data_IF_938035841027
#
_entry.id   IF_938035841027
#
_cell.length_a   1.000
_cell.length_b   1.000
_cell.length_c   1.000
_cell.angle_alpha   90.00
_cell.angle_beta   90.00
_cell.angle_gamma   90.00
#
_symmetry.space_group_name_H-M   'P 1'
#
loop_
_entity.id
_entity.type
_entity.pdbx_description
1 polymer ?
#
# COMPACT_ATOMS: atom_id res chain seq x y z
N UNK A 1 6.74 54.12 46.11
CA UNK A 1 6.17 52.87 46.06
C UNK A 1 6.41 52.07 45.11
N UNK A 2 7.04 50.87 44.56
CA UNK A 2 7.26 49.80 43.44
C UNK A 2 6.39 49.88 41.91
N UNK A 3 7.09 50.54 41.42
CA UNK A 3 6.66 49.49 39.93
C UNK A 3 6.17 48.32 39.90
N UNK A 4 5.18 47.97 39.47
CA UNK A 4 4.65 46.38 39.27
C UNK A 4 4.27 46.13 37.52
N UNK A 5 5.83 45.16 37.54
CA UNK A 5 6.17 44.64 36.18
C UNK A 5 4.97 43.27 35.74
N UNK A 6 4.11 43.85 34.91
CA UNK A 6 3.43 42.57 34.24
C UNK A 6 4.45 42.13 33.22
N UNK A 7 4.41 40.62 33.84
CA UNK A 7 4.91 39.28 33.35
C UNK A 7 4.17 38.89 32.00
N UNK A 8 4.39 39.27 31.46
CA UNK A 8 3.47 38.58 29.98
C UNK A 8 3.83 37.09 29.75
N UNK A 9 2.78 36.14 30.23
CA UNK A 9 3.31 34.69 29.75
C UNK A 9 2.71 34.54 28.82
N UNK A 10 3.02 34.65 27.13
CA UNK A 10 2.84 33.64 26.34
C UNK A 10 3.52 32.19 26.36
N UNK A 11 2.40 31.40 26.73
CA UNK A 11 2.43 30.13 26.16
C UNK A 11 2.42 29.71 25.31
N UNK A 12 3.10 29.40 24.30
CA UNK A 12 3.24 29.56 22.75
C UNK A 12 2.87 27.48 23.02
N UNK A 13 1.58 27.36 21.70
CA UNK A 13 1.31 26.03 21.49
C UNK A 13 2.56 25.44 20.72
N UNK A 14 3.39 25.21 20.79
CA UNK A 14 4.04 24.49 20.00
C UNK A 14 3.18 23.01 19.54
N UNK A 15 2.50 23.43 18.52
CA UNK A 15 1.86 22.66 17.21
C UNK A 15 3.08 21.90 16.34
N UNK A 16 3.76 20.76 17.06
CA UNK A 16 4.79 19.76 16.62
C UNK A 16 3.96 19.22 14.98
N UNK A 17 4.56 19.75 13.89
CA UNK A 17 3.71 19.75 12.92
C UNK A 17 4.69 18.17 12.70
N UNK A 18 4.24 16.92 12.85
CA UNK A 18 5.00 16.02 12.13
C UNK A 18 5.11 15.83 10.76
N UNK A 19 5.86 16.40 10.05
CA UNK A 19 5.89 16.34 8.44
C UNK A 19 7.04 15.07 8.67
N UNK A 20 5.74 14.29 7.76
CA UNK A 20 6.43 12.76 7.01
C UNK A 20 7.59 12.81 5.71
N UNK A 21 8.61 12.37 5.73
CA UNK A 21 9.07 13.09 4.84
C UNK A 21 9.08 11.65 3.84
N UNK A 22 8.71 12.04 2.58
CA UNK A 22 8.18 11.27 1.29
C UNK A 22 9.56 10.79 1.12
N UNK A 23 9.92 9.14 1.09
CA UNK A 23 11.13 8.86 0.92
C UNK A 23 11.16 8.29 -0.77
N UNK A 24 11.54 9.09 -1.43
CA UNK A 24 11.94 8.49 -3.07
C UNK A 24 12.78 6.74 -2.91
N UNK A 25 12.23 6.07 -3.23
CA UNK A 25 12.56 4.67 -3.53
C UNK A 25 12.50 4.37 -4.41
N UNK A 26 13.97 3.59 -5.06
CA UNK A 26 13.83 3.16 -6.19
C UNK A 26 14.37 1.46 -6.29
N UNK A 27 13.48 0.46 -6.87
CA UNK A 27 13.64 -0.60 -7.25
C UNK A 27 13.81 -1.13 -8.79
N UNK A 28 14.00 -2.53 -8.76
CA UNK A 28 14.20 -3.40 -10.31
C UNK A 28 13.64 -4.16 -10.03
N UNK A 29 12.31 -4.56 -11.36
CA UNK A 29 11.71 -5.77 -10.73
C UNK A 29 11.46 -6.55 -12.11
N UNK A 30 11.33 -7.88 -11.88
CA UNK A 30 10.88 -9.05 -13.16
C UNK A 30 9.35 -9.34 -13.32
N UNK A 31 8.86 -9.14 -14.38
CA UNK A 31 7.69 -9.48 -14.91
C UNK A 31 7.34 -11.10 -15.35
N UNK A 32 6.68 -11.78 -14.69
CA UNK A 32 6.69 -13.26 -15.24
C UNK A 32 5.48 -13.97 -15.46
N UNK A 33 5.44 -14.44 -16.85
CA UNK A 33 3.81 -14.46 -17.34
C UNK A 33 4.01 -16.06 -16.97
N UNK A 34 3.09 -16.97 -16.69
CA UNK A 34 2.35 -18.56 -16.36
C UNK A 34 1.39 -18.32 -17.84
N UNK A 35 1.63 -18.72 -18.82
CA UNK A 35 0.32 -18.67 -19.97
C UNK A 35 -0.13 -20.38 -19.72
N UNK A 36 0.24 -21.04 -19.36
CA UNK A 36 -0.34 -22.25 -19.09
C UNK A 36 -1.40 -22.50 -17.94
N UNK A 37 -1.07 -21.58 -17.09
CA UNK A 37 -2.12 -21.34 -15.73
C UNK A 37 -2.65 -19.83 -15.47
N UNK A 38 -2.38 -19.49 -16.19
CA UNK A 38 -2.81 -17.93 -16.30
C UNK A 38 -2.06 -16.78 -14.74
N UNK A 39 -1.22 -17.36 -14.86
CA UNK A 39 -0.20 -17.07 -12.90
C UNK A 39 0.66 -15.76 -13.62
N UNK A 40 0.67 -14.83 -13.04
CA UNK A 40 1.58 -13.37 -13.15
C UNK A 40 2.32 -13.38 -11.97
N UNK A 41 3.73 -13.19 -12.02
CA UNK A 41 4.43 -12.75 -10.85
C UNK A 41 4.95 -11.80 -10.98
N UNK A 42 5.41 -10.76 -9.81
CA UNK A 42 6.45 -9.52 -9.87
C UNK A 42 7.02 -9.73 -8.89
N UNK A 43 8.55 -10.18 -9.37
CA UNK A 43 9.41 -10.40 -8.26
C UNK A 43 11.17 -9.29 -8.47
N UNK A 44 10.90 -8.71 -7.19
CA UNK A 44 11.62 -7.02 -7.31
C UNK A 44 13.42 -7.75 -6.92
N UNK A 45 13.92 -7.03 -7.40
CA UNK A 45 15.35 -6.91 -7.33
C UNK A 45 15.91 -6.81 -5.83
N UNK A 46 15.05 -5.67 -5.18
CA UNK A 46 15.35 -5.59 -3.41
C UNK A 46 14.15 -5.72 -2.90
N UNK A 47 13.82 -6.10 -1.42
CA UNK A 47 12.77 -6.22 -1.00
C UNK A 47 12.11 -5.29 -0.87
N UNK A 48 12.53 -3.98 -0.57
CA UNK A 48 11.89 -2.36 -0.42
C UNK A 48 12.57 -1.64 -1.39
N UNK A 49 11.62 -1.27 -2.08
CA UNK A 49 9.99 -0.82 -1.65
C UNK A 49 9.42 -1.89 -1.89
N UNK A 50 8.16 -2.74 -1.13
CA UNK A 50 7.49 -3.70 -1.62
C UNK A 50 7.21 -3.38 -2.78
N UNK A 51 7.18 -4.38 -3.56
CA UNK A 51 6.50 -4.73 -5.12
C UNK A 51 7.04 -5.86 -5.50
N UNK A 52 6.20 -6.95 -4.91
CA UNK A 52 6.58 -8.38 -5.20
C UNK A 52 4.64 -9.59 -5.07
N UNK A 53 5.29 -10.57 -5.82
CA UNK A 53 4.19 -11.49 -6.00
C UNK A 53 3.59 -12.27 -6.71
N UNK A 54 2.43 -12.71 -6.54
CA UNK A 54 1.36 -13.55 -7.71
C UNK A 54 -0.06 -12.91 -7.27
N UNK A 55 -0.40 -12.96 -8.69
CA UNK A 55 -1.85 -12.46 -9.52
C UNK A 55 -2.56 -13.66 -8.06
N UNK A 56 -2.19 -14.97 -8.03
CA UNK A 56 -3.53 -16.02 -7.59
C UNK A 56 -2.20 -16.57 -6.45
N UNK A 57 -3.11 -17.47 -4.97
CA UNK A 57 -2.38 -18.27 -4.94
C UNK A 57 -1.84 -19.57 -5.82
N UNK A 58 -0.65 -19.93 -6.07
CA UNK A 58 -0.50 -20.97 -6.79
C UNK A 58 -0.47 -22.49 -6.27
N UNK A 59 -1.35 -23.54 -7.33
CA UNK A 59 -1.66 -24.79 -6.91
C UNK A 59 -0.30 -25.07 -6.58
N UNK A 60 1.16 -25.04 -6.78
CA UNK A 60 1.98 -25.67 -6.41
C UNK A 60 3.26 -24.83 -5.08
N UNK A 61 3.00 -23.73 -5.03
CA UNK A 61 3.50 -23.25 -3.82
C UNK A 61 2.52 -23.48 -2.18
N UNK A 62 1.33 -24.47 -2.22
CA UNK A 62 0.49 -24.56 -1.58
C UNK A 62 0.28 -23.33 -0.42
N UNK A 63 0.88 -23.82 1.06
CA UNK A 63 0.75 -23.17 2.25
C UNK A 63 2.03 -22.16 2.24
N UNK A 64 3.24 -22.56 1.63
CA UNK A 64 4.63 -21.42 1.08
C UNK A 64 3.61 -20.26 0.84
N UNK A 65 3.13 -19.86 0.04
CA UNK A 65 2.68 -18.82 -0.65
C UNK A 65 1.75 -17.94 0.78
N UNK A 66 2.46 -17.24 1.22
CA UNK A 66 1.70 -16.53 2.27
C UNK A 66 0.64 -15.46 1.97
N UNK A 67 1.25 -14.31 0.61
CA UNK A 67 0.56 -13.27 0.35
C UNK A 67 0.14 -13.63 -1.58
N UNK A 68 -0.73 -13.01 -2.08
CA UNK A 68 -1.21 -12.67 -2.87
C UNK A 68 -0.11 -11.03 -3.69
N UNK A 69 0.40 -10.82 -4.57
CA UNK A 69 0.94 -9.80 -5.01
C UNK A 69 0.86 -8.47 -4.06
N UNK A 70 1.34 -7.32 -4.19
CA UNK A 70 1.72 -6.14 -3.08
C UNK A 70 2.51 -5.77 -3.29
N UNK A 71 2.78 -3.81 -3.39
CA UNK A 71 3.31 -3.12 -2.77
C UNK A 71 2.75 -2.37 -1.86
N UNK A 72 3.67 -1.70 -1.46
CA UNK A 72 3.55 -0.63 -0.46
C UNK A 72 4.75 -0.29 1.00
N UNK A 73 4.63 0.51 1.52
CA UNK A 73 4.90 1.45 2.52
C UNK A 73 5.50 0.44 3.82
N UNK A 74 6.81 0.94 4.38
CA UNK A 74 6.60 0.92 6.23
C UNK A 74 6.21 1.84 6.43
N UNK A 75 4.73 1.39 7.80
CA UNK A 75 4.40 2.32 8.52
C UNK A 75 3.35 1.20 9.04
N UNK A 76 2.95 2.22 10.22
CA UNK A 76 1.80 1.23 11.36
C UNK A 76 0.85 1.48 10.97
N UNK A 77 -0.51 1.30 10.80
CA UNK A 77 -2.03 1.06 10.97
C UNK A 77 -2.38 1.09 12.11
N UNK A 78 -3.42 1.80 13.10
CA UNK A 78 -3.55 1.59 13.92
C UNK A 78 -4.78 0.30 14.07
N UNK A 79 -4.80 -0.62 15.15
CA UNK A 79 -5.87 -1.83 15.28
C UNK A 79 -7.11 -1.14 15.17
N UNK A 80 -8.35 -1.59 15.28
CA UNK A 80 -9.59 -1.17 15.15
C UNK A 80 -9.72 0.15 14.55
N UNK A 81 -8.81 0.12 13.13
CA UNK A 81 -9.23 1.44 12.66
C UNK A 81 -9.56 1.23 10.88
N UNK A 82 -10.33 2.47 10.37
CA UNK A 82 -10.48 2.22 9.19
C UNK A 82 -9.38 3.00 7.86
N UNK A 83 -8.63 2.31 6.91
CA UNK A 83 -7.49 2.37 6.12
C UNK A 83 -7.64 2.50 5.18
N UNK A 84 -7.25 3.56 4.19
CA UNK A 84 -7.30 4.14 2.97
C UNK A 84 -5.51 3.90 2.37
N UNK A 85 -5.22 3.09 1.19
CA UNK A 85 -4.28 2.97 0.16
C UNK A 85 -4.88 3.30 -0.96
N UNK A 86 -4.01 4.16 -1.31
CA UNK A 86 -3.92 4.62 -3.12
C UNK A 86 -3.00 5.09 -4.13
N UNK A 87 -3.07 4.97 -4.99
CA UNK A 87 -2.21 6.06 -6.07
C UNK A 87 -2.44 7.33 -6.40
N UNK A 88 -1.65 7.77 -6.35
CA UNK A 88 -1.85 9.33 -6.80
C UNK A 88 -1.41 9.34 -8.44
N UNK A 89 -2.04 10.19 -8.90
CA UNK A 89 -1.93 10.05 -10.43
C UNK A 89 -1.47 9.08 -11.33
N UNK A 90 -2.03 7.91 -10.96
CA UNK A 90 -1.70 6.33 -11.33
C UNK A 90 -2.89 5.99 -12.61
N UNK A 91 -2.25 5.81 -13.75
CA UNK A 91 -2.80 5.19 -14.88
C UNK A 91 -3.52 3.82 -14.53
N UNK A 92 -3.37 3.32 -13.90
CA UNK A 92 -3.80 2.30 -13.53
C UNK A 92 -5.19 2.07 -12.34
N UNK A 93 -6.33 2.17 -13.01
CA UNK A 93 -7.78 1.77 -12.80
C UNK A 93 -8.05 0.97 -12.12
N UNK A 94 -8.37 0.84 -10.39
CA UNK A 94 -8.47 0.36 -8.97
C UNK A 94 -7.22 -0.60 -9.08
N UNK A 95 -6.56 0.02 -8.83
CA UNK A 95 -5.11 -0.82 -8.62
C UNK A 95 -5.14 -2.21 -7.80
N UNK A 96 -6.01 -1.86 -6.29
CA UNK A 96 -5.98 -2.46 -5.35
C UNK A 96 -7.28 -3.38 -5.02
N UNK A 97 -7.30 -4.34 -4.24
CA UNK A 97 -8.30 -5.04 -3.72
C UNK A 97 -8.23 -5.08 -2.62
N UNK A 98 -7.42 -4.81 -2.38
CA UNK A 98 -7.30 -4.91 -0.30
C UNK A 98 -6.42 -4.55 0.39
N UNK A 99 -5.95 -4.60 1.85
CA UNK A 99 -4.79 -4.41 2.30
C UNK A 99 -4.24 -6.35 2.74
N UNK A 100 -3.10 -6.39 2.40
CA UNK A 100 -2.23 -7.37 2.61
C UNK A 100 -2.40 -8.43 4.21
N UNK A 101 -3.06 -9.64 4.23
CA UNK A 101 -2.92 -10.24 5.13
C UNK A 101 -2.22 -11.70 5.08
N UNK A 102 -1.44 -12.40 5.72
CA UNK A 102 -0.47 -13.48 5.50
C UNK A 102 -2.01 -14.89 5.41
N UNK A 103 -2.56 -15.36 4.68
CA UNK A 103 -3.46 -16.65 4.30
C UNK A 103 -3.54 -17.93 5.47
N UNK A 104 -2.09 -18.11 6.31
CA UNK A 104 -2.25 -18.71 7.05
C UNK A 104 -2.13 -18.27 8.39
N UNK A 105 -2.85 -16.93 8.46
CA UNK A 105 -3.03 -16.50 9.92
C UNK A 105 -4.51 -16.41 10.30
N UNK A 106 -5.28 -16.67 11.39
CA UNK A 106 -6.57 -17.32 11.49
C UNK A 106 -7.76 -16.17 11.34
N UNK A 107 -6.65 -14.90 11.91
CA UNK A 107 -7.26 -13.50 11.75
C UNK A 107 -7.69 -13.18 10.31
N UNK A 108 -6.68 -13.56 9.18
CA UNK A 108 -6.72 -13.32 7.60
C UNK A 108 -8.12 -13.75 7.23
N UNK A 109 -8.19 -13.36 6.36
CA UNK A 109 -9.31 -14.04 5.49
C UNK A 109 -8.31 -14.78 4.40
N UNK A 110 -8.90 -16.02 4.28
CA UNK A 110 -8.17 -16.98 3.52
C UNK A 110 -7.27 -16.52 1.78
N UNK A 111 -8.33 -15.41 1.08
CA UNK A 111 -8.25 -14.99 0.23
C UNK A 111 -6.91 -13.69 0.33
N UNK A 112 -6.50 -13.89 1.99
CA UNK A 112 -4.87 -13.23 1.99
C UNK A 112 -4.38 -11.78 2.07
N UNK A 113 -5.86 -11.00 1.88
CA UNK A 113 -6.14 -9.52 1.87
C UNK A 113 -7.21 -9.32 3.32
N UNK A 114 -7.08 -8.28 3.50
CA UNK A 114 -8.30 -7.22 4.74
C UNK A 114 -9.32 -6.34 3.48
N UNK A 115 -10.18 -6.60 2.99
CA UNK A 115 -10.85 -6.22 1.98
C UNK A 115 -11.49 -4.44 2.22
N UNK A 116 -11.54 -4.04 1.00
CA UNK A 116 -11.94 -2.89 1.59
C UNK A 116 -13.18 -2.01 0.13
N UNK A 117 -13.18 -0.76 0.21
CA UNK A 117 -14.20 -0.77 -1.17
C UNK A 117 -12.72 0.06 -2.19
N UNK A 118 -13.41 -0.29 -3.09
CA UNK A 118 -12.73 -0.20 -4.27
C UNK A 118 -12.74 0.70 -5.15
N UNK A 119 -11.59 2.06 -5.10
CA UNK A 119 -11.65 2.95 -5.94
C UNK A 119 -11.13 3.20 -6.91
N UNK A 120 -11.51 4.37 -7.73
CA UNK A 120 -10.54 4.09 -9.41
C UNK A 120 -8.94 4.01 -8.72
N UNK A 121 -8.94 5.10 -7.83
CA UNK A 121 -7.19 4.81 -7.63
C UNK A 121 -7.01 3.96 -6.38
N UNK A 122 -7.86 3.23 -5.95
CA UNK A 122 -7.28 2.34 -4.82
C UNK A 122 -8.30 2.08 -3.70
N UNK A 123 -7.73 1.35 -2.76
CA UNK A 123 -9.06 0.78 -1.80
C UNK A 123 -9.31 1.43 -0.65
N UNK A 124 -10.62 1.57 -0.49
CA UNK A 124 -10.81 2.74 0.91
C UNK A 124 -11.36 2.12 2.36
N UNK A 125 -11.25 2.05 3.01
CA UNK A 125 -12.17 2.06 4.20
C UNK A 125 -12.18 0.38 4.86
N UNK A 126 -11.11 -0.04 4.82
CA UNK A 126 -10.36 -1.40 5.16
C UNK A 126 -10.42 -1.12 6.56
N UNK A 127 -11.20 -2.20 7.00
CA UNK A 127 -10.94 -2.58 8.16
C UNK A 127 -10.37 -3.21 8.90
N UNK A 128 -8.64 -1.99 9.71
CA UNK A 128 -8.10 -3.02 10.24
C UNK A 128 -7.83 -3.77 11.71
N UNK A 129 -8.47 -4.93 11.23
CA UNK A 129 -8.96 -5.59 12.56
C UNK A 129 -8.28 -6.73 13.24
N UNK A 130 -7.08 -6.73 12.44
CA UNK A 130 -5.42 -7.39 12.91
C UNK A 130 -4.40 -7.01 12.89
N UNK A 131 -3.40 -7.03 13.92
CA UNK A 131 -1.45 -6.83 13.04
C UNK A 131 -1.12 -8.07 12.33
N UNK A 132 -1.70 -9.27 12.78
CA UNK A 132 -1.00 -10.33 12.57
C UNK A 132 -1.26 -10.71 11.07
N UNK A 133 0.19 -11.76 10.64
CA UNK A 133 0.00 -11.46 9.14
C UNK A 133 0.48 -10.59 8.15
N UNK A 134 1.29 -9.72 9.34
CA UNK A 134 1.69 -8.06 8.82
C UNK A 134 0.48 -7.14 7.90
N UNK A 135 -0.87 -7.38 8.50
CA UNK A 135 -2.18 -6.71 8.16
C UNK A 135 -2.15 -5.32 8.88
N UNK A 136 -1.10 -4.73 9.84
CA UNK A 136 -0.76 -3.85 10.34
C UNK A 136 -0.19 -2.60 9.26
N UNK A 137 0.18 -3.42 8.29
CA UNK A 137 1.71 -2.59 7.10
C UNK A 137 0.33 -2.28 6.17
N UNK A 138 0.63 -0.82 5.90
CA UNK A 138 -0.15 -0.29 4.60
C UNK A 138 0.33 -0.97 3.29
N UNK A 139 -0.01 -2.17 2.86
CA UNK A 139 0.58 -2.88 1.22
C UNK A 139 -0.98 -3.30 0.81
N UNK A 140 -0.93 -2.64 -0.25
CA UNK A 140 -2.26 -2.87 -1.12
C UNK A 140 -1.82 -4.04 -1.76
N UNK A 141 -2.31 -4.99 -1.85
CA UNK A 141 -2.56 -6.30 -3.01
C UNK A 141 -3.25 -5.82 -4.10
N UNK A 142 -2.53 -5.94 -5.20
CA UNK A 142 -2.68 -5.67 -6.44
C UNK A 142 -4.16 -6.58 -7.20
N UNK A 143 -4.68 -5.72 -7.82
CA UNK A 143 -5.68 -6.38 -9.05
C UNK A 143 -5.87 -6.79 -9.84
N UNK A 144 -6.60 -7.60 -10.76
CA UNK A 144 -6.37 -8.16 -11.90
C UNK A 144 -5.43 -7.09 -13.03
N UNK A 145 -6.18 -5.80 -12.31
CA UNK A 145 -5.79 -4.46 -13.79
C UNK A 145 -4.57 -4.04 -13.43
N UNK A 146 -4.14 -3.91 -12.09
CA UNK A 146 -2.41 -3.93 -11.70
C UNK A 146 -1.76 -4.57 -12.90
N UNK A 147 -1.83 -6.26 -12.76
CA UNK A 147 -1.54 -7.19 -13.21
C UNK A 147 -1.44 -6.92 -14.58
N UNK A 148 -2.54 -6.76 -15.15
CA UNK A 148 -2.86 -6.35 -16.49
C UNK A 148 -2.08 -5.38 -17.12
N UNK A 149 -1.54 -4.02 -16.10
CA UNK A 149 -1.26 -2.96 -16.72
C UNK A 149 0.51 -3.29 -16.56
N UNK A 150 0.94 -3.70 -15.71
CA UNK A 150 1.98 -4.74 -15.69
C UNK A 150 2.90 -5.34 -17.14
N UNK A 151 1.83 -6.07 -16.96
CA UNK A 151 1.97 -7.36 -18.50
C UNK A 151 2.62 -5.90 -19.42
N UNK A 152 1.95 -4.93 -19.72
CA UNK A 152 1.90 -4.10 -20.85
C UNK A 152 2.62 -3.31 -20.96
N UNK A 153 3.33 -2.83 -19.55
CA UNK A 153 4.70 -2.31 -19.38
C UNK A 153 5.58 -2.49 -20.13
N UNK A 154 6.72 -1.75 -21.26
CA UNK A 154 7.64 -2.08 -21.90
C UNK A 154 9.06 -2.24 -21.14
N UNK A 155 9.58 -3.48 -21.29
CA UNK A 155 10.56 -3.58 -20.27
C UNK A 155 11.40 -2.46 -21.03
N UNK A 156 12.44 -1.83 -19.61
CA UNK A 156 13.25 -0.83 -19.59
C UNK A 156 12.76 0.58 -19.23
N UNK A 157 11.24 0.10 -19.28
CA UNK A 157 10.22 1.37 -18.85
C UNK A 157 10.88 2.03 -17.25
N UNK A 158 10.40 3.37 -16.57
CA UNK A 158 10.10 3.61 -15.65
C UNK A 158 9.34 4.28 -15.26
N UNK A 159 8.81 3.69 -14.48
CA UNK A 159 7.80 3.95 -13.85
C UNK A 159 7.40 4.87 -12.19
N UNK A 160 6.64 5.60 -12.11
CA UNK A 160 6.86 6.65 -10.84
C UNK A 160 5.18 6.22 -10.17
N UNK A 161 5.37 5.59 -9.23
CA UNK A 161 4.22 5.26 -8.19
C UNK A 161 4.20 6.00 -6.90
N UNK A 162 2.73 7.38 -6.78
CA UNK A 162 3.02 7.67 -5.93
C UNK A 162 1.96 6.89 -4.63
N UNK A 163 2.62 6.17 -4.07
CA UNK A 163 2.10 5.51 -2.97
C UNK A 163 0.85 5.88 -1.84
N UNK A 164 0.07 6.46 -1.46
CA UNK A 164 -0.51 6.89 -0.06
C UNK A 164 -1.02 5.92 0.65
N UNK A 165 -0.58 6.53 2.37
CA UNK A 165 -2.23 5.35 2.85
C UNK A 165 -2.38 6.37 4.23
N UNK A 166 -3.61 6.22 5.13
CA UNK A 166 -3.78 6.88 5.88
C UNK A 166 -5.08 6.25 6.70
N UNK A 167 -5.22 5.98 7.96
CA UNK A 167 -6.28 5.51 8.46
C UNK A 167 -6.72 6.33 9.98
N UNK A 168 -7.64 6.11 10.31
CA UNK A 168 -8.87 7.05 11.37
C UNK A 168 -9.44 5.77 12.18
N UNK A 169 -9.93 6.24 13.20
CA UNK A 169 -10.33 5.43 14.33
C UNK A 169 -11.94 5.85 14.12
N UNK A 170 -12.44 7.02 13.43
CA UNK A 170 -13.73 7.28 12.93
C UNK A 170 -14.30 7.00 11.60
N UNK A 171 -15.35 5.45 12.08
CA UNK A 171 -15.93 5.62 11.07
C UNK A 171 -16.57 6.49 9.44
N UNK A 172 -16.69 6.46 8.53
CA UNK A 172 -16.65 7.27 7.57
C UNK A 172 -17.53 6.77 6.42
N UNK A 173 -18.35 7.64 5.57
CA UNK A 173 -19.22 6.94 4.49
C UNK A 173 -18.21 7.13 3.05
N UNK A 174 -18.70 6.23 2.06
CA UNK A 174 -18.16 6.39 0.97
C UNK A 174 -19.70 6.56 -0.13
N UNK A 175 -18.84 7.31 -1.41
CA UNK A 175 -18.75 8.63 -1.60
C UNK A 175 -19.61 9.43 -1.63
N UNK A 176 -19.59 10.68 -0.79
CA UNK A 176 -18.44 12.00 -1.23
C UNK A 176 -17.76 12.95 -0.49
N UNK A 177 -16.67 13.31 -0.60
CA UNK A 177 -16.14 14.38 -0.33
C UNK A 177 -15.13 14.91 1.00
N UNK A 178 -14.70 13.81 1.81
CA UNK A 178 -13.94 14.06 2.43
C UNK A 178 -12.72 12.63 2.92
N UNK A 179 -11.64 12.78 2.31
CA UNK A 179 -10.95 11.83 2.68
C UNK A 179 -10.22 12.02 4.34
N UNK A 180 -10.31 11.10 5.31
CA UNK A 180 -9.79 11.11 6.59
C UNK A 180 -8.45 11.78 7.24
N UNK A 181 -8.13 12.61 8.18
CA UNK A 181 -7.33 13.71 8.58
C UNK A 181 -5.87 12.20 9.28
N UNK A 182 -5.24 11.50 8.81
CA UNK A 182 -4.20 11.43 9.79
C UNK A 182 -2.96 11.30 8.00
N UNK A 183 -2.11 11.92 7.69
CA UNK A 183 -1.55 11.88 6.78
C UNK A 183 -0.19 11.03 6.57
N UNK A 184 0.16 9.86 6.02
CA UNK A 184 1.15 9.18 5.73
C UNK A 184 1.38 8.98 4.13
N UNK A 185 2.33 9.85 3.68
CA UNK A 185 3.09 10.20 2.27
C UNK A 185 4.23 9.42 2.14
N UNK A 186 3.91 8.34 1.17
CA UNK A 186 5.31 8.02 0.53
C UNK A 186 5.36 8.11 -0.93
N UNK A 187 6.21 8.71 -1.54
CA UNK A 187 6.38 8.58 -2.95
C UNK A 187 7.35 7.55 -3.46
N UNK A 188 6.86 6.43 -4.48
CA UNK A 188 7.83 5.55 -4.63
C UNK A 188 7.77 5.12 -6.04
N UNK A 189 9.29 4.98 -6.44
CA UNK A 189 9.70 5.19 -8.13
C UNK A 189 10.36 4.08 -8.44
N UNK A 190 9.85 3.28 -9.04
CA UNK A 190 9.97 1.78 -9.71
C UNK A 190 10.38 1.65 -10.70
N UNK A 191 11.52 1.22 -11.56
CA UNK A 191 11.97 1.02 -12.52
C UNK A 191 12.21 -0.37 -12.38
N UNK A 192 11.54 -0.82 -14.25
CA UNK A 192 11.72 -2.09 -14.72
C UNK A 192 12.46 -2.28 -15.60
N UNK A 193 13.95 -2.48 -14.96
CA UNK A 193 15.07 -3.08 -15.83
C UNK A 193 14.86 -4.61 -16.15
N UNK A 194 14.85 -5.14 -17.43
CA UNK A 194 15.79 -6.15 -18.21
C UNK A 194 15.22 -7.36 -16.86
N UNK A 195 13.68 -7.78 -17.67
CA UNK A 195 14.17 -9.45 -18.37
C UNK A 195 12.48 -9.39 -19.04
N UNK A 196 12.85 -9.75 -19.57
CA UNK A 196 10.87 -10.26 -20.47
C UNK A 196 11.21 -11.78 -21.11
N UNK A 197 10.37 -13.06 -20.20
CA UNK A 197 10.56 -14.13 -20.65
C UNK A 197 11.04 -15.12 -19.49
N UNK A 198 10.31 -15.84 -18.91
CA UNK A 198 10.61 -17.28 -18.62
C UNK A 198 9.65 -17.75 -19.25
N UNK A 199 10.35 -18.66 -20.26
CA UNK A 199 9.61 -19.46 -21.77
C UNK A 199 8.93 -21.02 -20.77
#
# INVERSE_FOLDING_TARGET
MKPRNFIILAVGLLLASFTIQAANVKNQYLFVENQIDGEYFVTPLTLDPRFTGANMFTKYASNRQLSLGYMGAFGLMALNSFADIWLEDSPIDRPFVGDRCWRSEKTCPADGYLPGYIGKNGVYHIKVSTWLGEAGFPRGVFSNSAYEYFRNVPVGAVNVYKYHYCYTTKDYVLPPGKVVSRWGERRETINSPSLKRAT
#
